data_IF_876249233960
#
_entry.id   IF_876249233960
#
_cell.length_a   1.000
_cell.length_b   1.000
_cell.length_c   1.000
_cell.angle_alpha   90.00
_cell.angle_beta   90.00
_cell.angle_gamma   90.00
#
_symmetry.space_group_name_H-M   'P 1'
#
loop_
_entity.id
_entity.type
_entity.pdbx_description
1 polymer ?
#
# COMPACT_ATOMS: atom_id res chain seq x y z
N UNK A 1 48.28 2.10 -23.35
CA UNK A 1 48.41 2.40 -24.45
C UNK A 1 46.76 1.73 -24.53
N UNK A 2 45.64 2.95 -25.39
CA UNK A 2 44.56 1.78 -25.81
C UNK A 2 43.49 1.68 -24.46
N UNK A 3 42.44 2.60 -24.41
CA UNK A 3 41.26 2.61 -25.42
C UNK A 3 40.24 1.57 -25.04
N UNK A 4 39.30 1.95 -25.21
CA UNK A 4 37.32 1.25 -25.51
C UNK A 4 37.11 1.13 -24.14
N UNK A 5 35.42 1.81 -24.03
CA UNK A 5 34.86 2.23 -24.20
C UNK A 5 33.47 2.45 -23.64
N UNK A 6 32.56 3.65 -24.02
CA UNK A 6 31.04 3.48 -22.66
C UNK A 6 30.30 3.68 -24.53
N UNK A 7 29.33 2.53 -24.02
CA UNK A 7 27.82 2.35 -24.89
C UNK A 7 26.97 3.17 -24.06
N UNK A 8 26.74 4.26 -25.42
CA UNK A 8 25.05 4.98 -24.77
C UNK A 8 24.21 4.78 -25.68
N UNK A 9 23.00 4.15 -24.98
CA UNK A 9 21.82 3.75 -25.93
C UNK A 9 20.54 4.87 -25.40
N UNK A 10 20.59 5.37 -26.71
CA UNK A 10 19.43 6.73 -26.83
C UNK A 10 18.07 5.50 -27.41
N UNK A 11 17.03 6.18 -27.07
CA UNK A 11 15.90 5.55 -27.25
C UNK A 11 14.58 6.49 -27.91
N UNK A 12 14.78 6.50 -29.37
CA UNK A 12 13.58 7.41 -30.15
C UNK A 12 12.81 6.68 -30.35
N UNK A 13 11.69 7.51 -30.09
CA UNK A 13 10.11 7.01 -30.39
C UNK A 13 9.73 7.70 -31.93
N UNK A 14 8.71 7.46 -32.48
CA UNK A 14 8.23 7.60 -33.83
C UNK A 14 6.76 7.19 -33.91
N UNK A 15 6.09 8.55 -33.72
CA UNK A 15 4.78 8.45 -34.04
C UNK A 15 4.48 8.38 -35.69
N UNK A 16 3.76 7.39 -35.57
CA UNK A 16 3.06 7.58 -37.35
C UNK A 16 1.60 7.50 -37.52
N UNK A 17 1.21 8.34 -38.43
CA UNK A 17 -0.33 8.31 -38.80
C UNK A 17 -0.45 8.19 -40.51
N UNK A 18 -1.76 7.84 -40.80
CA UNK A 18 -1.79 8.01 -42.61
C UNK A 18 -3.02 7.20 -43.28
N UNK A 19 -4.28 7.59 -43.19
CA UNK A 19 -5.15 7.76 -44.17
C UNK A 19 -4.63 6.24 -44.97
N UNK A 20 -6.35 5.30 -45.49
CA UNK A 20 -7.71 6.19 -45.97
C UNK A 20 -8.06 5.27 -46.99
N UNK A 21 -9.32 5.84 -47.45
CA UNK A 21 -10.12 4.85 -48.44
C UNK A 21 -10.33 3.44 -48.71
N UNK A 22 -11.23 2.46 -48.85
CA UNK A 22 -12.47 3.32 -49.25
C UNK A 22 -13.34 2.46 -50.56
N UNK A 23 -14.67 2.44 -50.52
CA UNK A 23 -15.73 1.32 -51.49
C UNK A 23 -15.80 -0.33 -51.17
N UNK A 24 -17.16 -0.59 -51.56
CA UNK A 24 -18.18 -0.25 -52.49
C UNK A 24 -19.06 -0.51 -52.08
N UNK A 25 -20.61 -0.30 -52.82
CA UNK A 25 -21.74 -0.35 -52.61
C UNK A 25 -22.98 -1.31 -52.66
N UNK A 26 -24.23 -1.76 -52.89
CA UNK A 26 -25.26 -1.94 -53.71
C UNK A 26 -26.72 -1.71 -52.86
N UNK A 27 -28.10 -1.79 -53.27
CA UNK A 27 -29.06 -1.42 -53.69
C UNK A 27 -30.55 -1.87 -54.03
N UNK A 28 -31.62 -1.75 -53.58
CA UNK A 28 -32.55 -1.87 -54.11
C UNK A 28 -33.75 -2.72 -52.81
N UNK A 29 -34.53 -2.68 -52.62
CA UNK A 29 -35.86 -1.49 -53.44
C UNK A 29 -37.02 -1.78 -53.30
N UNK A 30 -38.14 -0.31 -52.95
CA UNK A 30 -39.52 0.14 -52.76
C UNK A 30 -40.34 -0.71 -52.48
N UNK A 31 -41.36 -0.03 -51.93
CA UNK A 31 -43.19 0.40 -52.01
C UNK A 31 -43.88 -0.27 -51.25
N UNK A 32 -44.69 0.70 -50.80
CA UNK A 32 -46.06 0.59 -50.75
C UNK A 32 -46.77 1.64 -49.47
N UNK A 33 -47.57 2.30 -49.24
CA UNK A 33 -48.60 3.06 -48.22
C UNK A 33 -50.02 2.75 -48.27
N UNK A 34 -51.19 3.23 -47.46
CA UNK A 34 -50.62 4.53 -46.27
C UNK A 34 -51.64 4.19 -45.24
N UNK A 35 -52.16 4.91 -44.21
CA UNK A 35 -53.09 5.14 -43.13
C UNK A 35 -53.19 4.42 -41.90
N UNK A 36 -53.44 4.54 -40.86
CA UNK A 36 -53.28 5.64 -40.17
C UNK A 36 -53.02 6.21 -38.96
N UNK A 37 -52.26 6.71 -37.69
CA UNK A 37 -52.70 7.37 -36.14
C UNK A 37 -51.32 8.12 -35.87
N UNK A 38 -51.19 9.54 -35.53
CA UNK A 38 -50.63 10.32 -34.80
C UNK A 38 -49.61 9.68 -33.64
N UNK A 39 -48.30 9.98 -33.76
CA UNK A 39 -47.69 10.61 -32.67
C UNK A 39 -47.00 9.58 -31.94
N UNK A 40 -45.76 9.61 -31.83
CA UNK A 40 -44.94 10.57 -30.57
C UNK A 40 -43.06 10.36 -30.94
N UNK A 41 -42.34 11.15 -31.05
CA UNK A 41 -41.23 11.11 -30.57
C UNK A 41 -39.99 11.63 -32.16
N UNK A 42 -39.62 12.76 -32.33
CA UNK A 42 -38.52 13.14 -32.79
C UNK A 42 -37.20 12.71 -32.61
N UNK A 43 -36.18 12.29 -33.19
CA UNK A 43 -34.88 11.93 -32.68
C UNK A 43 -34.18 13.18 -32.26
N UNK A 44 -33.18 12.85 -31.12
CA UNK A 44 -32.40 13.29 -31.50
C UNK A 44 -30.77 12.14 -30.89
N UNK A 45 -29.68 12.25 -31.55
CA UNK A 45 -28.52 12.03 -32.02
C UNK A 45 -27.71 11.05 -30.71
N UNK A 46 -27.34 10.07 -30.70
CA UNK A 46 -25.98 9.45 -29.99
C UNK A 46 -24.96 10.65 -29.70
N UNK A 47 -24.92 11.59 -28.71
CA UNK A 47 -23.45 12.02 -28.29
C UNK A 47 -23.04 11.28 -27.39
N UNK A 48 -21.67 10.41 -28.05
CA UNK A 48 -20.63 9.82 -27.11
C UNK A 48 -20.14 10.22 -26.25
N UNK A 49 -20.78 10.39 -25.11
CA UNK A 49 -20.23 11.65 -24.34
C UNK A 49 -18.78 10.18 -23.89
N UNK A 50 -17.66 10.93 -23.96
CA UNK A 50 -16.77 10.48 -22.94
C UNK A 50 -16.51 10.87 -21.75
N UNK A 51 -17.56 10.45 -21.06
CA UNK A 51 -17.68 10.66 -19.53
C UNK A 51 -16.51 9.42 -18.51
N UNK A 52 -15.49 10.31 -18.54
CA UNK A 52 -14.69 10.50 -17.63
C UNK A 52 -14.84 9.59 -15.86
N UNK A 53 -14.53 8.88 -15.40
CA UNK A 53 -15.52 7.86 -14.08
C UNK A 53 -15.49 9.17 -12.86
N UNK A 54 -16.66 9.53 -12.93
CA UNK A 54 -16.96 10.46 -11.70
C UNK A 54 -15.63 10.52 -10.59
N UNK A 55 -14.10 11.52 -10.36
CA UNK A 55 -13.91 11.95 -8.68
C UNK A 55 -14.83 11.55 -7.64
N UNK A 56 -14.59 10.06 -7.14
CA UNK A 56 -14.94 9.75 -6.08
C UNK A 56 -14.04 10.73 -4.98
N UNK A 57 -14.66 12.14 -4.76
CA UNK A 57 -13.89 12.90 -3.45
C UNK A 57 -14.99 12.33 -1.72
N UNK A 58 -13.71 11.57 -1.42
CA UNK A 58 -14.42 11.07 -0.31
C UNK A 58 -14.32 12.07 0.64
N UNK A 59 -15.55 12.40 1.63
CA UNK A 59 -15.54 13.37 2.63
C UNK A 59 -14.54 12.81 3.69
N UNK A 60 -14.74 13.79 4.30
CA UNK A 60 -13.82 13.64 6.11
C UNK A 60 -14.20 12.70 6.67
N UNK A 61 -14.57 11.13 7.08
CA UNK A 61 -14.64 10.49 8.06
C UNK A 61 -14.63 9.02 8.16
N UNK A 62 -14.59 8.65 8.92
CA UNK A 62 -14.50 6.80 8.89
C UNK A 62 -14.94 6.05 8.84
N UNK A 63 -16.42 6.53 7.76
CA UNK A 63 -16.82 5.39 6.97
C UNK A 63 -16.91 6.25 5.50
N UNK A 64 -16.32 5.23 4.56
CA UNK A 64 -16.39 5.34 3.10
C UNK A 64 -17.42 5.27 2.31
N UNK A 65 -17.56 4.38 2.68
CA UNK A 65 -19.53 4.01 1.89
C UNK A 65 -19.76 2.59 2.23
N UNK A 66 -20.84 2.48 1.79
CA UNK A 66 -21.69 1.10 1.50
C UNK A 66 -21.77 0.46 -0.24
N UNK A 67 -21.19 -0.23 -0.53
CA UNK A 67 -20.89 -1.27 -1.65
C UNK A 67 -21.15 -2.38 -2.27
N UNK A 68 -21.86 -2.08 -3.30
CA UNK A 68 -21.83 -4.07 -3.87
C UNK A 68 -20.25 -4.23 -4.28
N UNK A 69 -20.30 -6.18 -3.54
CA UNK A 69 -18.94 -6.40 -4.09
C UNK A 69 -19.09 -6.55 -5.51
N UNK A 70 -18.01 -6.33 -6.52
CA UNK A 70 -17.89 -6.66 -7.72
C UNK A 70 -17.94 -8.17 -7.65
N UNK A 71 -18.30 -8.29 -9.57
CA UNK A 71 -17.91 -9.79 -10.00
C UNK A 71 -16.67 -10.34 -9.60
N UNK A 72 -16.60 -11.61 -9.13
CA UNK A 72 -15.41 -11.97 -8.61
C UNK A 72 -14.40 -10.59 -7.60
N UNK A 73 -15.07 -10.40 -6.75
CA UNK A 73 -14.39 -9.48 -5.72
C UNK A 73 -13.25 -9.93 -5.31
N UNK A 74 -13.00 -11.01 -4.78
CA UNK A 74 -11.99 -11.62 -4.20
C UNK A 74 -10.67 -11.30 -5.21
N UNK A 75 -9.34 -11.04 -4.45
CA UNK A 75 -8.46 -10.81 -5.72
C UNK A 75 -7.58 -11.41 -4.97
N UNK A 76 -7.33 -11.21 -3.53
CA UNK A 76 -6.31 -12.10 -3.07
C UNK A 76 -6.79 -12.07 -1.07
N UNK A 77 -6.35 -13.02 -0.41
CA UNK A 77 -7.16 -12.64 0.89
C UNK A 77 -7.13 -11.64 1.53
N UNK A 78 -6.41 -10.30 1.29
CA UNK A 78 -6.21 -9.23 1.61
C UNK A 78 -6.79 -7.92 0.67
N UNK A 79 -7.26 -8.35 -0.47
CA UNK A 79 -7.29 -7.46 -1.17
C UNK A 79 -8.65 -8.19 -1.84
N UNK A 80 -9.78 -6.99 -2.17
CA UNK A 80 -10.93 -6.87 -2.42
C UNK A 80 -11.19 -5.70 -3.93
N UNK A 81 -12.15 -6.64 -4.72
CA UNK A 81 -13.30 -4.91 -5.57
C UNK A 81 -14.65 -4.92 -4.87
N UNK A 82 -15.28 -3.59 -4.98
CA UNK A 82 -16.56 -3.14 -5.55
C UNK A 82 -16.80 -2.58 -5.93
N UNK A 83 -18.33 -2.77 -6.40
CA UNK A 83 -18.95 -1.13 -7.61
C UNK A 83 -18.45 -0.37 -7.45
N UNK A 84 -18.48 0.77 -8.50
CA UNK A 84 -18.36 2.24 -8.36
C UNK A 84 -16.96 2.45 -7.89
N UNK A 85 -16.16 1.83 -7.91
CA UNK A 85 -15.06 2.59 -6.80
C UNK A 85 -13.82 1.99 -7.92
N UNK A 86 -13.01 3.15 -8.47
CA UNK A 86 -11.88 2.65 -9.18
C UNK A 86 -10.38 1.76 -8.37
N UNK A 87 -9.98 1.15 -9.01
CA UNK A 87 -8.69 0.14 -8.74
C UNK A 87 -9.60 -1.64 -7.51
N UNK A 88 -8.42 -1.46 -6.80
CA UNK A 88 -8.85 -2.49 -5.63
C UNK A 88 -8.47 -1.73 -4.41
N UNK A 89 -9.68 -2.66 -3.19
CA UNK A 89 -9.03 -2.27 -1.82
C UNK A 89 -8.18 -3.03 -1.29
N UNK A 90 -7.34 -2.58 -0.41
CA UNK A 90 -6.44 -3.59 0.31
C UNK A 90 -6.74 -3.48 1.96
N UNK A 91 -6.80 -4.13 2.56
CA UNK A 91 -7.77 -4.76 3.46
C UNK A 91 -6.99 -4.49 4.45
N UNK A 92 -7.15 -3.32 5.36
CA UNK A 92 -6.24 -2.41 6.45
C UNK A 92 -6.09 -4.10 7.69
N UNK A 93 -4.95 -3.58 8.32
CA UNK A 93 -3.73 -4.81 9.48
C UNK A 93 -4.05 -6.01 9.41
N UNK A 94 -3.98 -6.43 7.58
CA UNK A 94 -3.84 -7.95 7.85
C UNK A 94 -3.15 -7.94 6.82
N UNK A 95 -1.92 -8.90 6.67
CA UNK A 95 -1.38 -9.43 5.16
C UNK A 95 -1.45 -11.28 5.35
N UNK A 96 -2.53 -11.58 4.11
CA UNK A 96 -2.26 -13.25 4.11
C UNK A 96 -1.28 -13.26 3.31
N UNK A 97 -0.97 -14.58 3.22
CA UNK A 97 0.38 -15.13 2.31
C UNK A 97 -0.14 -15.27 0.93
N UNK A 98 0.39 -14.57 0.00
CA UNK A 98 0.34 -14.97 -1.48
C UNK A 98 -0.09 -15.73 -2.28
N UNK A 99 -0.92 -15.56 -3.11
CA UNK A 99 -1.75 -17.10 -3.41
C UNK A 99 -0.50 -17.64 -4.86
N UNK A 100 -0.57 -18.67 -4.88
CA UNK A 100 0.16 -19.66 -5.73
C UNK A 100 -0.05 -19.35 -7.30
N UNK A 101 0.89 -18.45 -7.92
CA UNK A 101 0.60 -17.84 -9.41
C UNK A 101 1.22 -18.63 -10.69
N UNK A 102 2.10 -19.55 -10.19
CA UNK A 102 3.26 -19.93 -11.28
C UNK A 102 3.17 -21.78 -11.05
N UNK A 103 3.08 -21.95 -12.38
CA UNK A 103 2.79 -23.73 -12.21
C UNK A 103 4.71 -23.98 -11.95
N UNK A 104 5.41 -23.46 -12.01
CA UNK A 104 7.00 -23.63 -11.64
C UNK A 104 7.00 -23.70 -10.07
N UNK A 105 6.21 -22.69 -9.46
CA UNK A 105 6.35 -22.81 -7.64
C UNK A 105 5.41 -23.98 -7.33
N UNK A 106 3.96 -24.51 -8.15
CA UNK A 106 3.54 -25.12 -7.73
C UNK A 106 4.34 -26.47 -7.67
N UNK A 107 5.04 -26.93 -8.52
CA UNK A 107 5.80 -28.34 -8.86
C UNK A 107 7.04 -28.16 -7.84
N UNK A 108 7.55 -26.74 -8.01
CA UNK A 108 8.47 -26.89 -6.31
C UNK A 108 7.45 -27.08 -5.31
N UNK A 109 7.12 -26.81 -4.87
CA UNK A 109 6.30 -26.62 -3.41
C UNK A 109 5.67 -28.35 -3.66
N UNK A 110 5.25 -28.56 -4.41
CA UNK A 110 5.18 -30.08 -3.91
C UNK A 110 6.22 -31.07 -4.36
N UNK A 111 7.51 -30.47 -4.45
CA UNK A 111 8.94 -31.82 -4.57
C UNK A 111 9.53 -31.01 -2.90
N UNK A 112 9.43 -29.60 -2.74
CA UNK A 112 9.71 -29.66 -1.34
C UNK A 112 9.68 -27.82 -0.69
N UNK A 113 8.64 -27.85 -0.10
CA UNK A 113 8.30 -26.73 0.58
C UNK A 113 9.30 -25.87 1.19
N UNK A 114 9.87 -26.47 1.92
CA UNK A 114 10.94 -25.67 2.92
C UNK A 114 11.88 -25.38 1.89
N UNK A 115 12.80 -26.14 1.27
CA UNK A 115 13.87 -25.66 -0.34
C UNK A 115 13.19 -24.48 -0.86
N UNK A 116 11.80 -24.39 -1.14
CA UNK A 116 10.92 -23.50 -1.64
C UNK A 116 10.78 -22.35 -1.23
N UNK A 117 10.66 -21.87 -0.14
CA UNK A 117 10.70 -21.20 0.94
C UNK A 117 12.09 -20.56 1.33
N UNK A 118 13.23 -21.42 1.43
CA UNK A 118 14.71 -21.06 1.70
C UNK A 118 14.96 -20.52 0.15
N UNK A 119 14.76 -20.81 -0.71
CA UNK A 119 14.91 -20.01 -2.30
C UNK A 119 14.72 -18.85 -2.31
N UNK A 120 12.73 -19.14 -1.77
CA UNK A 120 12.16 -17.45 -1.95
C UNK A 120 12.99 -16.71 -0.78
N UNK A 121 13.20 -17.18 -0.06
CA UNK A 121 13.94 -16.05 0.91
C UNK A 121 15.13 -15.62 0.63
N UNK A 122 15.92 -16.37 -0.15
CA UNK A 122 17.26 -16.26 -0.35
C UNK A 122 18.29 -15.52 0.65
N UNK A 123 19.39 -14.28 0.17
CA UNK A 123 20.40 -13.45 0.82
C UNK A 123 19.74 -12.33 1.62
N UNK A 124 17.77 -12.10 1.61
CA UNK A 124 17.52 -11.50 2.05
C UNK A 124 17.73 -11.19 3.43
N UNK A 125 17.40 -9.71 4.21
CA UNK A 125 17.86 -9.50 5.54
C UNK A 125 16.43 -9.39 5.94
N UNK A 126 15.43 -9.27 5.26
CA UNK A 126 14.09 -9.21 6.13
C UNK A 126 13.47 -10.14 5.62
N UNK A 127 12.25 -11.05 5.90
CA UNK A 127 11.49 -12.29 5.75
C UNK A 127 10.61 -11.64 4.22
N UNK A 128 10.57 -12.55 3.23
CA UNK A 128 10.21 -12.45 2.40
C UNK A 128 9.14 -12.91 1.92
N UNK A 129 8.05 -12.33 1.14
CA UNK A 129 6.93 -12.83 0.84
C UNK A 129 7.06 -14.10 -0.51
N UNK A 130 6.25 -15.10 -0.10
CA UNK A 130 6.30 -15.66 -1.53
C UNK A 130 4.29 -16.74 -1.38
N UNK A 131 4.39 -17.11 -2.60
CA UNK A 131 3.28 -18.01 -2.86
C UNK A 131 3.50 -19.20 -2.33
N UNK A 132 2.25 -19.43 -1.59
CA UNK A 132 2.00 -20.36 -0.41
C UNK A 132 0.73 -21.38 -0.27
N UNK A 133 0.33 -22.41 -0.18
CA UNK A 133 -0.87 -23.19 0.28
C UNK A 133 -1.72 -22.97 0.71
N UNK A 134 -1.07 -21.82 2.08
CA UNK A 134 -1.87 -21.25 2.89
C UNK A 134 -2.56 -19.36 2.15
N UNK A 135 -1.95 -19.32 1.72
CA UNK A 135 -2.36 -18.19 0.28
C UNK A 135 -3.29 -18.51 -0.26
N UNK A 136 -3.69 -19.68 -1.10
CA UNK A 136 -5.24 -20.00 -1.03
C UNK A 136 -5.96 -20.31 -0.55
N UNK A 137 -5.30 -20.77 0.48
CA UNK A 137 -6.52 -21.08 1.62
C UNK A 137 -7.49 -19.77 2.34
N UNK A 138 -6.21 -18.93 2.19
CA UNK A 138 -6.90 -17.15 2.38
C UNK A 138 -8.15 -16.45 1.19
N UNK A 139 -7.66 -16.71 0.35
CA UNK A 139 -8.71 -16.85 -0.92
C UNK A 139 -9.79 -17.93 -0.63
N UNK A 140 -9.97 -18.79 -0.57
CA UNK A 140 -11.04 -19.44 0.02
C UNK A 140 -11.48 -19.04 1.11
N UNK A 141 -11.16 -18.69 2.27
CA UNK A 141 -12.15 -18.05 3.39
C UNK A 141 -12.43 -16.57 2.87
N UNK A 142 -12.06 -16.20 2.52
CA UNK A 142 -12.78 -14.75 1.90
C UNK A 142 -13.74 -15.30 0.71
N UNK A 143 -13.84 -15.63 -0.35
CA UNK A 143 -14.89 -16.24 -0.62
C UNK A 143 -15.81 -16.66 -0.34
N UNK A 144 -15.82 -17.80 0.72
CA UNK A 144 -16.57 -18.16 1.98
C UNK A 144 -17.15 -17.13 2.75
N UNK A 145 -16.30 -16.32 3.15
CA UNK A 145 -17.30 -15.26 3.98
C UNK A 145 -17.88 -14.26 3.17
N UNK A 146 -17.91 -14.19 2.21
CA UNK A 146 -18.17 -12.94 1.53
C UNK A 146 -19.60 -13.35 0.78
N UNK A 147 -19.39 -14.90 0.77
CA UNK A 147 -20.77 -15.22 0.18
C UNK A 147 -22.39 -15.07 0.35
N UNK A 148 -23.31 -14.76 -0.07
CA UNK A 148 -24.25 -13.82 0.25
C UNK A 148 -23.87 -12.64 1.21
N UNK A 149 -23.13 -11.98 0.44
CA UNK A 149 -23.24 -10.93 1.11
C UNK A 149 -23.42 -9.70 0.18
N UNK A 150 -24.36 -8.80 -0.33
CA UNK A 150 -24.72 -8.32 -1.12
C UNK A 150 -24.34 -7.01 -1.03
N UNK A 151 -23.96 -6.74 0.19
CA UNK A 151 -23.46 -5.09 0.58
C UNK A 151 -22.46 -5.31 1.27
N UNK A 152 -20.76 -4.38 1.15
CA UNK A 152 -19.51 -4.58 2.19
C UNK A 152 -20.02 -3.12 2.69
N UNK A 153 -19.65 -2.93 3.68
CA UNK A 153 -19.44 -1.42 4.29
C UNK A 153 -17.47 -1.31 4.59
N UNK A 154 -17.60 -0.01 3.93
CA UNK A 154 -15.91 -0.04 3.55
C UNK A 154 -16.01 1.33 4.73
N UNK A 155 -14.35 0.96 5.81
CA UNK A 155 -14.12 2.19 6.63
C UNK A 155 -12.63 2.28 6.96
N UNK A 156 -12.48 3.50 7.13
CA UNK A 156 -11.09 3.64 7.17
C UNK A 156 -10.18 3.33 8.56
N UNK A 157 -9.28 3.56 9.27
CA UNK A 157 -8.98 3.17 10.64
C UNK A 157 -8.84 4.60 11.08
N UNK A 158 -7.88 5.73 10.52
CA UNK A 158 -7.71 7.21 10.69
C UNK A 158 -8.45 8.09 9.76
N UNK A 159 -9.37 9.30 9.65
CA UNK A 159 -9.60 9.87 8.54
C UNK A 159 -8.50 10.61 7.62
N UNK A 160 -7.44 10.28 8.58
CA UNK A 160 -6.53 11.18 7.26
C UNK A 160 -5.59 10.55 6.58
N UNK A 161 -5.61 9.60 6.75
CA UNK A 161 -5.18 8.27 5.90
C UNK A 161 -6.24 7.30 5.07
N UNK A 162 -6.04 8.08 3.37
CA UNK A 162 -6.92 8.21 2.51
C UNK A 162 -6.67 7.09 1.61
N UNK A 163 -4.67 6.52 0.94
CA UNK A 163 -4.60 5.84 0.20
C UNK A 163 -3.43 5.58 0.35
N UNK A 164 -3.03 4.24 0.09
CA UNK A 164 -1.72 3.61 0.32
C UNK A 164 -1.05 3.87 -1.38
N UNK A 165 0.47 3.85 -0.65
CA UNK A 165 1.46 4.15 -1.37
C UNK A 165 0.98 3.71 -3.11
N UNK A 166 0.44 2.99 -3.54
CA UNK A 166 0.26 2.77 -4.82
C UNK A 166 -1.03 2.70 -5.50
N UNK A 167 -1.66 4.09 -4.83
CA UNK A 167 -2.98 4.62 -5.11
C UNK A 167 -4.02 3.62 -4.50
N UNK A 168 -3.96 2.53 -4.09
CA UNK A 168 -5.48 1.27 -3.74
C UNK A 168 -5.58 2.64 -2.16
N UNK A 169 -6.75 2.05 -2.25
CA UNK A 169 -7.40 2.61 -1.08
C UNK A 169 -7.61 1.72 0.26
N UNK A 170 -7.36 2.22 1.09
CA UNK A 170 -7.36 1.69 2.84
C UNK A 170 -8.36 1.17 3.20
N UNK A 171 -8.65 -0.02 3.60
CA UNK A 171 -9.98 -0.14 4.42
C UNK A 171 -10.05 -1.20 4.98
N UNK A 172 -10.99 -1.20 6.35
CA UNK A 172 -11.80 -2.25 7.00
C UNK A 172 -13.14 -2.45 5.87
N UNK A 173 -13.58 -3.83 5.44
CA UNK A 173 -14.65 -4.45 5.15
C UNK A 173 -15.49 -5.14 6.24
N UNK A 174 -16.51 -4.66 6.28
CA UNK A 174 -18.07 -5.52 6.88
C UNK A 174 -18.86 -5.99 6.21
N UNK A 175 -19.09 -6.52 7.00
CA UNK A 175 -20.92 -7.26 6.10
C UNK A 175 -22.19 -7.31 7.24
N UNK A 176 -22.51 -7.81 6.66
CA UNK A 176 -24.26 -8.09 7.45
C UNK A 176 -24.17 -9.53 7.59
N UNK A 177 -23.98 -9.82 9.45
CA UNK A 177 -24.16 -11.77 9.04
C UNK A 177 -24.99 -11.71 10.18
N UNK A 178 -26.34 -11.99 10.68
CA UNK A 178 -26.79 -12.50 11.79
C UNK A 178 -27.93 -11.06 12.29
N UNK A 179 -28.13 -10.21 11.80
CA UNK A 179 -28.48 -8.69 11.76
C UNK A 179 -27.43 -7.99 12.23
N UNK A 180 -25.98 -8.23 12.28
CA UNK A 180 -25.05 -7.21 13.00
C UNK A 180 -23.86 -7.46 11.69
N UNK A 181 -22.85 -6.09 11.97
CA UNK A 181 -21.88 -5.78 11.08
C UNK A 181 -21.02 -6.88 11.87
N UNK A 182 -20.10 -7.41 10.93
CA UNK A 182 -19.08 -8.23 10.83
C UNK A 182 -17.95 -8.15 10.19
N UNK A 183 -16.60 -7.55 10.95
CA UNK A 183 -15.64 -7.50 10.15
C UNK A 183 -14.42 -8.27 9.57
N UNK A 184 -14.65 -8.11 8.48
CA UNK A 184 -13.62 -9.32 7.66
C UNK A 184 -11.96 -9.47 8.12
N UNK A 185 -12.10 -8.43 8.51
CA UNK A 185 -10.18 -8.01 8.87
C UNK A 185 -9.98 -8.62 10.12
N UNK A 186 -11.02 -8.93 11.30
CA UNK A 186 -10.78 -9.73 12.59
C UNK A 186 -11.31 -10.79 12.56
N UNK A 187 -12.40 -11.36 11.72
CA UNK A 187 -12.64 -12.48 11.06
C UNK A 187 -11.19 -13.51 10.80
N UNK A 188 -10.88 -12.95 9.81
CA UNK A 188 -9.69 -13.16 8.84
C UNK A 188 -8.20 -14.11 9.96
N UNK A 189 -7.93 -13.10 10.81
CA UNK A 189 -7.32 -13.22 11.82
C UNK A 189 -7.22 -14.25 12.67
N UNK A 190 -8.76 -14.33 12.89
CA UNK A 190 -9.36 -14.97 14.28
C UNK A 190 -9.54 -16.41 13.53
N UNK A 191 -9.63 -16.62 12.36
CA UNK A 191 -9.91 -18.08 11.68
C UNK A 191 -7.60 -18.21 11.48
N UNK A 192 -7.21 -17.62 11.35
CA UNK A 192 -5.48 -17.81 11.14
C UNK A 192 -5.11 -17.76 9.32
N UNK A 193 -5.99 -16.78 9.04
CA UNK A 193 -5.55 -16.74 7.66
C UNK A 193 -4.46 -15.55 7.10
N UNK A 194 -4.48 -14.45 8.57
CA UNK A 194 -3.35 -13.86 8.80
C UNK A 194 -3.32 -13.80 10.22
N UNK A 195 -1.66 -12.90 10.32
CA UNK A 195 -1.61 -12.11 11.60
C UNK A 195 -2.01 -10.77 11.31
N UNK A 196 -2.07 -10.78 12.59
CA UNK A 196 -2.46 -8.94 13.16
C UNK A 196 -1.09 -8.33 12.63
N UNK A 197 -1.18 -7.71 11.16
CA UNK A 197 -0.33 -7.16 10.50
C UNK A 197 -0.01 -5.73 10.94
N UNK A 198 0.73 -5.33 12.23
CA UNK A 198 1.30 -4.14 12.34
C UNK A 198 2.16 -3.24 11.57
N UNK A 199 2.73 -4.00 10.56
CA UNK A 199 4.06 -3.10 9.91
C UNK A 199 3.86 -1.82 9.83
N UNK A 200 2.64 -1.14 9.78
CA UNK A 200 2.46 0.09 9.23
C UNK A 200 1.92 1.02 10.57
N UNK A 201 2.20 0.88 11.48
CA UNK A 201 1.21 0.78 12.91
C UNK A 201 0.27 0.19 13.92
N UNK A 202 -0.23 0.20 14.85
CA UNK A 202 -1.05 -0.26 14.80
C UNK A 202 -2.80 0.19 14.79
N UNK A 203 -3.89 -0.38 14.62
CA UNK A 203 -4.88 0.07 14.62
C UNK A 203 -5.89 1.06 15.82
N UNK A 204 -5.64 2.57 15.48
CA UNK A 204 -6.51 3.07 16.25
C UNK A 204 -8.04 2.74 16.37
N UNK A 205 -8.49 2.10 15.82
CA UNK A 205 -9.79 1.95 16.09
C UNK A 205 -10.18 0.05 16.43
N UNK A 206 -9.36 -0.84 15.99
CA UNK A 206 -9.62 -1.94 16.25
C UNK A 206 -8.61 -3.19 16.79
N UNK A 207 -7.49 -2.40 17.01
CA UNK A 207 -6.38 -3.34 17.91
C UNK A 207 -6.40 -3.87 19.12
N UNK A 208 -7.20 -3.97 19.95
CA UNK A 208 -7.82 -5.17 21.19
C UNK A 208 -8.60 -5.69 20.50
N UNK A 209 -9.10 -6.19 19.15
CA UNK A 209 -9.91 -6.85 19.08
C UNK A 209 -9.16 -7.74 17.45
N UNK A 210 -8.17 -7.49 16.83
CA UNK A 210 -6.95 -7.97 16.37
C UNK A 210 -5.77 -9.09 17.76
N UNK A 211 -5.51 -8.13 18.28
CA UNK A 211 -4.70 -8.78 19.42
C UNK A 211 -5.47 -10.28 20.01
N UNK A 212 -6.67 -9.57 20.26
CA UNK A 212 -7.59 -11.05 20.89
C UNK A 212 -7.64 -11.87 19.41
N UNK A 213 -8.06 -11.67 18.52
CA UNK A 213 -8.10 -12.32 17.93
C UNK A 213 -6.88 -13.59 17.17
N UNK A 214 -5.93 -12.87 16.96
CA UNK A 214 -4.09 -13.43 16.94
C UNK A 214 -4.34 -14.48 18.54
N UNK A 215 -4.54 -14.02 19.13
CA UNK A 215 -4.07 -14.58 20.40
C UNK A 215 -5.15 -15.67 20.64
N UNK A 216 -6.59 -16.26 20.38
CA UNK A 216 -7.19 -16.95 19.54
C UNK A 216 -7.01 -17.91 18.76
N UNK A 217 -6.54 -17.32 17.55
CA UNK A 217 -5.81 -18.47 16.21
C UNK A 217 -4.97 -19.08 16.94
N UNK A 218 -3.44 -18.28 17.25
CA UNK A 218 -2.46 -19.01 17.90
C UNK A 218 -2.76 -19.97 18.90
N UNK A 219 -3.73 -19.99 20.19
CA UNK A 219 -3.96 -20.88 21.22
C UNK A 219 -4.65 -21.79 20.49
N UNK A 220 -5.73 -21.63 19.59
CA UNK A 220 -6.07 -22.71 18.57
C UNK A 220 -5.45 -23.52 17.30
N UNK A 221 -4.09 -22.94 17.28
CA UNK A 221 -3.17 -23.52 16.15
C UNK A 221 -3.96 -23.72 14.78
N UNK A 222 -4.72 -22.41 14.40
CA UNK A 222 -5.39 -22.36 12.91
C UNK A 222 -5.06 -21.62 12.16
N UNK A 223 -4.73 -22.24 10.89
CA UNK A 223 -4.39 -21.79 9.56
C UNK A 223 -2.73 -21.47 10.02
N UNK A 224 -2.39 -20.24 9.86
CA UNK A 224 -0.53 -19.98 9.73
C UNK A 224 -0.54 -20.62 11.32
N UNK A 225 -1.01 -20.65 12.17
CA UNK A 225 -0.20 -21.21 13.59
C UNK A 225 -0.53 -22.62 13.98
N UNK A 226 -0.46 -23.49 12.39
CA UNK A 226 -1.17 -24.75 12.61
C UNK A 226 0.49 -25.36 12.36
N UNK A 227 1.39 -25.88 13.47
CA UNK A 227 2.85 -26.50 13.24
C UNK A 227 2.94 -26.97 12.06
N UNK A 228 1.63 -27.52 11.04
CA UNK A 228 1.84 -28.73 10.17
C UNK A 228 1.20 -27.50 8.80
N UNK A 229 1.16 -26.82 8.97
CA UNK A 229 0.68 -25.17 7.64
C UNK A 229 1.82 -25.47 6.94
N UNK A 230 1.85 -25.15 5.71
CA UNK A 230 2.57 -24.91 4.52
C UNK A 230 1.77 -23.54 4.17
N UNK A 231 2.20 -22.49 5.30
CA UNK A 231 2.83 -21.49 4.84
C UNK A 231 4.51 -20.86 5.25
N UNK A 232 4.18 -19.46 5.71
CA UNK A 232 5.99 -18.80 5.94
C UNK A 232 6.25 -19.68 6.94
N UNK A 233 6.02 -19.74 8.07
CA UNK A 233 6.42 -20.55 9.51
C UNK A 233 7.20 -19.15 10.62
N UNK A 234 7.99 -18.25 9.78
CA UNK A 234 8.95 -17.10 10.13
C UNK A 234 8.12 -16.22 11.19
N UNK A 235 6.71 -16.29 11.75
CA UNK A 235 6.27 -14.91 11.68
C UNK A 235 6.36 -14.40 13.31
N UNK A 236 7.44 -15.29 13.82
CA UNK A 236 7.88 -15.16 15.03
C UNK A 236 8.45 -13.59 15.18
N UNK A 237 10.11 -14.04 14.07
CA UNK A 237 10.28 -12.91 13.62
C UNK A 237 10.09 -11.61 12.75
N UNK A 238 8.91 -11.94 12.13
CA UNK A 238 8.14 -10.68 11.53
C UNK A 238 7.35 -9.71 12.38
N UNK A 239 6.98 -10.76 13.05
CA UNK A 239 6.06 -9.68 14.17
C UNK A 239 7.43 -8.47 15.39
N UNK A 240 8.10 -9.40 15.14
CA UNK A 240 8.86 -8.30 16.31
C UNK A 240 9.30 -7.65 15.64
N UNK A 241 9.82 -7.73 13.79
CA UNK A 241 10.16 -6.48 13.48
C UNK A 241 8.73 -5.72 12.90
N UNK A 242 7.65 -5.96 13.01
CA UNK A 242 6.43 -5.56 12.24
C UNK A 242 5.70 -4.22 13.68
N UNK A 243 6.27 -5.29 14.93
CA UNK A 243 5.16 -4.58 16.33
C UNK A 243 6.85 -3.35 16.89
N UNK A 244 7.94 -3.80 16.46
CA UNK A 244 9.13 -2.61 16.89
C UNK A 244 9.04 -1.16 15.91
N UNK A 245 7.81 -1.68 14.80
CA UNK A 245 8.09 -0.29 13.77
C UNK A 245 6.52 0.50 14.09
N UNK A 246 5.58 -0.77 15.12
CA UNK A 246 4.32 -0.13 15.05
C UNK A 246 4.33 0.84 16.71
N UNK A 247 5.30 0.33 17.31
CA UNK A 247 5.60 1.19 18.79
C UNK A 247 6.55 2.47 18.46
N UNK A 248 7.51 2.64 17.21
CA UNK A 248 8.18 3.85 16.96
C UNK A 248 6.61 4.60 16.16
N UNK A 249 5.75 4.07 15.77
CA UNK A 249 4.66 4.94 15.01
C UNK A 249 3.87 5.42 16.23
N UNK A 250 3.62 4.57 17.04
CA UNK A 250 2.61 5.24 18.42
C UNK A 250 3.60 6.26 19.07
N UNK A 251 4.67 5.89 19.58
CA UNK A 251 5.29 6.42 20.32
C UNK A 251 5.76 8.21 19.57
N UNK A 252 5.29 8.08 18.45
CA UNK A 252 5.18 9.68 17.63
C UNK A 252 4.01 9.91 17.66
N UNK A 253 2.75 9.33 17.49
CA UNK A 253 1.27 9.80 17.16
C UNK A 253 1.21 10.35 18.83
N UNK A 254 1.61 9.70 20.05
CA UNK A 254 1.27 9.99 21.49
C UNK A 254 1.97 11.33 21.84
N UNK A 255 3.49 11.74 21.21
CA UNK A 255 3.58 12.86 21.21
C UNK A 255 3.42 14.02 20.09
N UNK A 256 2.55 13.76 19.43
CA UNK A 256 1.89 14.05 18.57
C UNK A 256 0.30 14.82 18.66
N UNK A 257 0.08 14.31 19.91
CA UNK A 257 -0.95 14.76 20.71
C UNK A 257 -1.40 16.32 20.64
N UNK A 258 -1.99 16.75 20.03
CA UNK A 258 -2.06 18.55 20.12
C UNK A 258 -1.35 19.22 19.92
N UNK A 259 -0.44 18.33 19.15
CA UNK A 259 1.36 19.20 18.22
C UNK A 259 0.90 19.35 16.72
N UNK A 260 0.22 20.93 16.31
CA UNK A 260 0.82 20.93 15.17
C UNK A 260 2.14 21.07 14.85
N UNK A 261 3.23 20.92 14.78
CA UNK A 261 4.39 20.88 14.96
C UNK A 261 4.90 19.16 14.60
N UNK A 262 4.25 18.13 14.89
CA UNK A 262 4.71 17.01 14.66
C UNK A 262 3.56 16.35 13.13
N UNK A 263 4.31 16.33 12.29
CA UNK A 263 3.87 16.21 10.84
C UNK A 263 4.13 14.64 10.19
N UNK A 264 3.13 13.60 10.33
CA UNK A 264 2.96 12.59 9.12
C UNK A 264 2.69 12.37 7.74
N UNK A 265 3.97 12.00 7.08
CA UNK A 265 4.10 12.39 5.79
C UNK A 265 3.20 11.62 4.24
N UNK A 266 2.41 10.63 5.49
CA UNK A 266 1.35 9.67 4.60
C UNK A 266 -0.41 10.24 5.14
N UNK A 267 -0.45 11.43 5.41
CA UNK A 267 -1.73 12.24 5.48
C UNK A 267 -1.66 13.33 5.12
N UNK A 268 -2.84 13.46 4.16
CA UNK A 268 -3.29 14.09 3.18
C UNK A 268 -2.87 15.18 3.14
N UNK A 269 -3.31 16.09 4.67
CA UNK A 269 -2.80 17.67 5.40
C UNK A 269 -1.38 17.66 4.81
N UNK A 270 -0.37 16.71 4.88
CA UNK A 270 1.00 16.81 5.73
C UNK A 270 1.78 18.01 4.66
N UNK A 271 2.00 18.02 3.62
CA UNK A 271 2.27 19.38 2.82
C UNK A 271 1.60 20.41 3.22
N UNK A 272 -0.01 20.68 3.08
CA UNK A 272 0.06 22.33 3.62
C UNK A 272 0.30 22.76 5.23
N UNK A 273 0.31 21.37 6.11
CA UNK A 273 1.23 21.78 7.11
C UNK A 273 2.44 22.34 6.82
N UNK A 274 3.40 21.67 6.43
CA UNK A 274 4.49 21.89 5.91
C UNK A 274 4.64 23.70 5.76
N UNK A 275 3.82 23.49 4.62
CA UNK A 275 4.47 24.65 3.60
C UNK A 275 3.83 26.45 4.60
N UNK A 276 2.65 25.65 5.94
CA UNK A 276 2.47 26.79 6.92
C UNK A 276 3.13 26.72 7.74
N UNK A 277 4.31 25.55 7.76
CA UNK A 277 5.80 26.10 8.63
C UNK A 277 6.79 26.32 8.27
N UNK A 278 7.25 26.71 7.07
CA UNK A 278 7.85 27.65 6.61
C UNK A 278 9.17 28.61 7.51
N UNK A 279 10.20 27.96 7.51
CA UNK A 279 11.20 28.55 9.03
C UNK A 279 11.25 27.78 10.18
N UNK A 280 9.94 27.27 10.42
CA UNK A 280 9.72 26.45 12.15
C UNK A 280 10.23 25.30 11.58
N UNK A 281 11.05 24.81 13.35
CA UNK A 281 11.37 23.27 13.12
C UNK A 281 9.72 22.61 13.16
N UNK A 282 10.00 21.34 12.79
CA UNK A 282 8.97 20.50 12.72
C UNK A 282 9.43 19.10 13.09
N UNK A 283 8.59 18.16 13.80
CA UNK A 283 9.29 16.57 13.52
C UNK A 283 8.16 16.03 12.70
N UNK A 284 8.95 15.31 11.69
CA UNK A 284 8.05 14.72 10.30
C UNK A 284 8.32 13.02 10.65
N UNK A 285 7.05 12.37 10.96
CA UNK A 285 7.47 10.54 10.78
C UNK A 285 7.09 10.76 9.30
N UNK A 286 8.66 9.36 8.45
CA UNK A 286 7.66 9.50 7.34
C UNK A 286 8.82 7.92 6.91
N UNK A 287 8.91 6.93 6.23
CA UNK A 287 9.44 6.15 5.48
C UNK A 287 10.32 6.70 4.50
N UNK A 288 11.93 6.03 5.18
CA UNK A 288 12.94 6.42 4.41
C UNK A 288 12.71 5.45 2.69
N UNK A 289 12.22 6.06 1.55
CA UNK A 289 12.14 5.50 0.57
C UNK A 289 13.40 5.39 -0.31
N UNK A 290 14.01 6.35 -0.24
CA UNK A 290 15.59 6.31 -1.21
C UNK A 290 16.33 7.03 -0.62
N UNK A 291 17.68 6.58 -0.70
CA UNK A 291 19.15 7.26 -0.39
C UNK A 291 19.71 7.82 -2.16
N UNK A 292 20.20 8.87 -2.37
CA UNK A 292 20.70 9.11 -3.71
C UNK A 292 22.37 10.24 -3.15
N UNK A 293 23.13 9.60 -3.77
CA UNK A 293 24.58 10.86 -3.09
C UNK A 293 24.97 11.05 -5.04
N UNK A 294 25.14 12.72 -4.36
CA UNK A 294 25.44 13.71 -5.13
C UNK A 294 26.94 13.89 -4.60
N UNK A 295 27.60 14.51 -5.85
CA UNK A 295 29.05 14.90 -5.39
C UNK A 295 29.28 16.05 -3.98
N UNK A 296 28.45 16.67 -3.60
CA UNK A 296 28.28 17.79 -2.74
C UNK A 296 27.22 17.78 -1.39
N UNK A 297 26.45 16.58 -1.24
CA UNK A 297 25.07 16.30 -0.61
C UNK A 297 24.44 14.50 -0.67
N UNK A 298 24.13 14.53 -0.25
CA UNK A 298 23.28 13.14 0.28
C UNK A 298 21.66 13.41 0.14
N UNK A 299 21.06 13.00 -0.20
CA UNK A 299 19.67 13.12 -0.51
C UNK A 299 18.92 12.20 0.04
N UNK A 300 18.26 12.17 1.30
CA UNK A 300 17.38 10.98 1.59
C UNK A 300 15.82 11.50 1.03
N UNK A 301 14.79 11.08 0.66
CA UNK A 301 13.43 10.74 0.20
C UNK A 301 13.12 9.92 1.81
N UNK A 302 11.82 10.99 2.15
CA UNK A 302 11.19 10.20 2.51
C UNK A 302 9.45 10.43 1.88
N UNK A 303 9.37 8.91 1.47
CA UNK A 303 8.02 8.63 1.40
C UNK A 303 6.72 9.38 1.65
N UNK A 304 6.15 10.26 0.79
CA UNK A 304 4.77 11.04 1.34
C UNK A 304 3.32 10.15 0.83
N UNK A 305 2.03 10.79 1.27
CA UNK A 305 0.82 10.33 0.27
C UNK A 305 0.51 11.13 -0.72
N UNK A 306 0.86 10.32 -2.22
CA UNK A 306 0.34 10.97 -3.09
C UNK A 306 1.50 12.20 -4.11
N UNK A 307 2.74 11.65 -3.75
CA UNK A 307 4.04 12.13 -4.46
C UNK A 307 4.14 13.24 -3.33
N UNK A 308 3.72 13.41 -2.58
CA UNK A 308 4.27 14.53 -1.46
C UNK A 308 5.39 14.27 -0.67
N UNK A 309 6.62 13.19 -1.23
CA UNK A 309 7.68 13.18 -0.80
C UNK A 309 8.95 14.47 -0.23
N UNK A 310 8.91 14.34 0.79
CA UNK A 310 9.75 15.46 1.53
C UNK A 310 11.33 15.06 1.74
N UNK A 311 12.14 15.62 0.72
CA UNK A 311 13.86 15.63 0.76
C UNK A 311 14.10 16.08 1.73
N UNK A 312 15.44 15.04 2.45
CA UNK A 312 16.09 15.65 3.54
C UNK A 312 17.69 15.25 3.41
N UNK A 313 18.23 16.34 3.59
CA UNK A 313 19.47 17.11 2.67
C UNK A 313 20.84 16.65 3.66
N UNK A 314 21.56 16.03 3.50
CA UNK A 314 22.64 15.97 4.22
C UNK A 314 23.80 16.70 3.24
N UNK A 315 24.44 18.33 3.69
CA UNK A 315 25.40 18.53 3.05
C UNK A 315 27.05 17.90 3.67
N UNK A 316 26.73 17.38 5.23
CA UNK A 316 27.85 16.88 5.75
C UNK A 316 28.03 15.75 5.39
N UNK A 317 28.57 14.55 5.02
CA UNK A 317 28.39 12.79 4.49
C UNK A 317 28.65 12.49 5.99
N UNK A 318 29.70 12.90 6.86
CA UNK A 318 30.08 12.23 8.07
C UNK A 318 28.64 12.48 8.85
N UNK A 319 27.46 13.12 8.68
CA UNK A 319 27.13 13.20 9.56
C UNK A 319 25.37 12.18 8.78
N UNK A 320 25.24 11.96 7.37
CA UNK A 320 24.92 10.94 6.92
C UNK A 320 24.85 9.61 7.55
N UNK A 321 26.18 9.59 7.58
CA UNK A 321 27.09 8.26 7.58
C UNK A 321 26.79 7.81 9.00
N UNK A 322 26.64 8.41 10.03
CA UNK A 322 26.04 8.20 11.39
C UNK A 322 25.04 8.28 11.58
N UNK A 323 23.81 8.44 10.98
CA UNK A 323 22.52 8.18 10.87
C UNK A 323 22.09 7.00 10.76
N UNK A 324 22.54 6.09 9.83
CA UNK A 324 22.84 5.13 9.43
C UNK A 324 21.62 4.37 8.22
N UNK A 325 21.24 5.50 7.68
CA UNK A 325 19.17 5.69 7.11
C UNK A 325 19.56 4.92 5.74
N UNK A 326 20.88 4.27 5.43
CA UNK A 326 20.95 3.67 4.16
C UNK A 326 20.17 1.97 3.90
N UNK A 327 20.98 1.62 6.00
CA UNK A 327 20.00 0.36 6.52
C UNK A 327 18.84 0.19 6.91
N UNK A 328 17.93 1.40 7.01
CA UNK A 328 17.16 1.50 7.58
C UNK A 328 16.26 2.12 6.62
N UNK A 329 16.49 1.81 4.99
CA UNK A 329 15.96 1.98 4.20
C UNK A 329 14.21 1.23 3.56
N UNK A 330 13.20 1.54 4.09
CA UNK A 330 12.03 0.35 4.01
C UNK A 330 11.48 1.18 5.78
N UNK A 331 12.13 1.25 6.50
CA UNK A 331 11.97 1.48 7.89
C UNK A 331 11.22 2.95 7.91
N UNK A 332 10.48 3.06 9.10
CA UNK A 332 10.08 4.69 9.84
C UNK A 332 11.29 5.18 10.29
N UNK A 333 11.23 6.35 10.44
CA UNK A 333 12.04 7.40 10.99
C UNK A 333 11.68 8.90 11.06
N UNK A 334 11.92 9.25 12.51
CA UNK A 334 11.43 10.86 12.72
C UNK A 334 12.58 12.16 12.28
N UNK A 335 12.23 12.52 11.28
CA UNK A 335 13.01 13.79 11.14
C UNK A 335 13.07 15.33 12.26
N UNK A 336 13.76 15.87 12.72
CA UNK A 336 13.69 17.37 13.01
C UNK A 336 14.70 18.22 12.70
N UNK A 337 13.97 19.30 12.39
CA UNK A 337 14.03 20.26 11.77
C UNK A 337 13.61 21.37 11.21
N UNK A 338 14.39 22.49 10.99
CA UNK A 338 13.28 23.93 10.17
C UNK A 338 12.82 23.14 8.87
N UNK A 339 11.73 23.64 8.49
CA UNK A 339 11.20 23.40 6.86
C UNK A 339 11.92 24.78 6.10
N UNK A 340 12.56 24.06 5.19
CA UNK A 340 13.04 24.72 3.98
C UNK A 340 12.55 24.47 2.61
N UNK A 341 12.13 26.10 1.83
CA UNK A 341 11.74 25.92 0.45
C UNK A 341 12.90 25.86 -0.19
N UNK A 342 13.31 24.80 -1.33
CA UNK A 342 14.49 24.83 -1.80
C UNK A 342 13.94 25.09 -3.67
N UNK A 343 14.01 26.19 -4.16
CA UNK A 343 14.30 26.72 -5.64
C UNK A 343 15.30 26.18 -6.49
N UNK A 344 15.41 25.81 -7.59
CA UNK A 344 16.33 26.00 -8.13
C UNK A 344 16.24 26.11 -10.09
N UNK A 345 15.83 27.10 -10.81
CA UNK A 345 15.14 27.09 -12.27
C UNK A 345 14.24 26.57 -11.99
N UNK A 346 12.75 25.97 -12.55
CA UNK A 346 11.66 25.14 -12.15
C UNK A 346 11.26 24.40 -11.44
N UNK A 347 12.54 24.06 -10.88
CA UNK A 347 12.51 22.76 -9.92
C UNK A 347 12.25 23.08 -8.01
N UNK A 348 11.40 23.31 -7.61
CA UNK A 348 10.59 23.77 -6.08
C UNK A 348 10.44 22.47 -5.26
N UNK A 349 10.75 22.29 -4.19
CA UNK A 349 10.37 21.73 -3.53
C UNK A 349 10.36 22.14 -1.74
N UNK A 350 9.89 21.35 -0.62
CA UNK A 350 10.33 21.27 0.65
C UNK A 350 11.51 20.11 1.03
N UNK A 351 12.14 21.10 1.96
CA UNK A 351 12.86 20.03 2.42
C UNK A 351 13.38 19.91 4.12
N UNK A 352 14.21 19.14 4.63
CA UNK A 352 14.66 19.46 5.58
C UNK A 352 16.04 19.27 5.94
N UNK A 353 16.77 20.40 6.06
CA UNK A 353 18.45 20.19 5.81
C UNK A 353 18.67 19.38 7.47
N UNK A 354 19.61 18.61 7.23
CA UNK A 354 20.06 17.51 8.86
C UNK A 354 21.93 18.23 8.84
N UNK A 355 22.37 18.23 10.03
CA UNK A 355 23.57 18.71 10.05
C UNK A 355 23.88 18.57 11.25
N UNK A 356 22.96 18.26 12.24
CA UNK A 356 23.29 16.91 13.05
C UNK A 356 22.83 15.59 13.23
N UNK A 357 23.68 14.72 13.98
CA UNK A 357 22.68 13.23 14.30
C UNK A 357 21.51 13.02 15.07
N UNK A 358 21.41 14.26 16.00
CA UNK A 358 20.30 14.23 16.79
C UNK A 358 19.33 15.03 16.27
N UNK A 359 19.14 14.96 14.74
CA UNK A 359 17.93 15.49 14.25
C UNK A 359 17.60 14.22 13.80
N UNK A 360 17.93 13.18 13.48
CA UNK A 360 17.37 11.92 13.16
C UNK A 360 16.78 11.00 14.55
N UNK A 361 16.07 10.40 14.65
CA UNK A 361 15.58 9.60 15.29
C UNK A 361 15.47 7.95 14.47
N UNK A 362 15.54 7.11 15.10
CA UNK A 362 15.09 5.82 14.15
C UNK A 362 14.70 4.72 15.40
N UNK A 363 14.01 3.78 14.73
CA UNK A 363 13.40 2.86 15.17
C UNK A 363 14.26 1.60 15.68
N UNK A 364 14.05 1.32 17.04
CA UNK A 364 15.13 0.05 17.69
C UNK A 364 14.42 -1.36 16.85
N UNK A 365 15.18 -1.59 15.75
CA UNK A 365 14.60 -2.78 14.93
C UNK A 365 15.45 -4.21 15.21
N UNK A 366 15.06 -5.32 15.37
CA UNK A 366 15.58 -6.81 15.57
C UNK A 366 16.12 -7.01 14.62
N UNK A 367 17.87 -6.60 14.55
CA UNK A 367 18.27 -7.15 12.58
C UNK A 367 18.72 -8.71 12.98
N UNK A 368 18.59 -9.00 11.86
CA UNK A 368 19.28 -10.54 12.07
C UNK A 368 20.81 -10.53 12.10
N UNK A 369 21.15 -11.33 13.39
CA UNK A 369 22.84 -12.06 13.56
C UNK A 369 23.06 -11.03 14.90
N UNK A 370 22.30 -9.88 15.19
CA UNK A 370 22.49 -9.19 16.40
C UNK A 370 21.89 -9.41 17.29
N UNK A 371 21.06 -10.04 17.35
CA UNK A 371 19.89 -10.82 18.83
C UNK A 371 20.95 -11.89 19.07
N UNK A 372 22.09 -12.42 18.34
CA UNK A 372 22.77 -13.55 19.00
C UNK A 372 23.95 -12.76 19.87
N UNK A 373 24.67 -11.43 19.56
CA UNK A 373 25.72 -10.91 20.33
C UNK A 373 25.18 -10.37 21.60
N UNK A 374 23.80 -10.19 21.95
CA UNK A 374 23.27 -9.80 23.32
C UNK A 374 22.79 -11.00 24.23
N UNK A 375 23.12 -12.36 23.60
CA UNK A 375 22.65 -13.52 24.74
C UNK A 375 23.94 -14.33 25.07
N UNK A 376 25.30 -13.96 24.27
CA UNK A 376 27.01 -14.29 24.79
C UNK A 376 27.02 -13.38 26.19
#
# INVERSE_FOLDING_TARGET
>A
MLLRGRIVCLVVWTCLAGYGCGRDATAEGLGGTPNRSSATSSAADPVAGDEKPAEVYFEEGLVIGEYRLAPRAVIDGDTIRVENLEGSVRLLSIDTEEVVRSKRDQAAIKADFDQYLKRKQGNAVRPRKAGTPMGNRAVEFAETFFDGADIVRLERDEPKALRGRYGRLLAYAFVQKDGKWTSYNVEAVRAGMSPYFTKYGYSHRFHNQFARAEAEARRAQRGIWDPNAEGYGDYAVRKDWWDARADFIQAFEHQAAGRDDFIVLTHWDAKARLEKRLGEEVTVLGTVDKVEHFRGLVRVVLGGEQANDLPIIFRDKEVFERCDLTRHQGEPVRVRGPVERYERGNYRTLQIVVGRVKQIDLPSLPWPGETALAAE
#
